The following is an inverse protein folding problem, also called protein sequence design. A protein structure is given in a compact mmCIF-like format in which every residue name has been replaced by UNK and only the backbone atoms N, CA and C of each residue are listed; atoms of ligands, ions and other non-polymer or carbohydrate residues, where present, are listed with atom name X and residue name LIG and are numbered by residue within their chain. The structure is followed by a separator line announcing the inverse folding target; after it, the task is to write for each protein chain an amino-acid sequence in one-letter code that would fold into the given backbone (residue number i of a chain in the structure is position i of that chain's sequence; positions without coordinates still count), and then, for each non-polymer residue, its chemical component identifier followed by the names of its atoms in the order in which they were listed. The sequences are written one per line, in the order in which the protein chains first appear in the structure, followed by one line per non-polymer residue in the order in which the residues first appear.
data_IF_649514077773
#
_entry.id   IF_649514077773
#
_cell.length_a   1.000
_cell.length_b   1.000
_cell.length_c   1.000
_cell.angle_alpha   90.00
_cell.angle_beta   90.00
_cell.angle_gamma   90.00
#
_symmetry.space_group_name_H-M   'P 1'
#
loop_
_entity.id
_entity.type
_entity.pdbx_description
1 polymer ?
#
# COMPACT_ATOMS: atom_id res chain seq x y z
N UNK A 1 -3.66 2.45 11.57
CA UNK A 1 -3.04 3.76 11.60
C UNK A 1 -3.97 4.58 11.09
N UNK A 2 -4.44 4.53 9.66
CA UNK A 2 -5.38 6.05 9.42
C UNK A 2 -6.56 6.00 10.66
N UNK A 3 -7.25 4.78 10.90
CA UNK A 3 -8.91 5.18 11.35
C UNK A 3 -8.36 5.70 13.05
N UNK A 4 -7.48 4.87 13.80
CA UNK A 4 -7.18 5.57 14.80
C UNK A 4 -6.43 6.64 15.19
N UNK A 5 -6.05 7.82 13.86
CA UNK A 5 -5.77 8.96 13.93
C UNK A 5 -6.64 9.91 13.11
N UNK A 6 -7.84 9.21 12.82
CA UNK A 6 -8.76 9.97 12.06
C UNK A 6 -7.93 10.62 11.06
N UNK A 7 -7.43 10.28 10.45
CA UNK A 7 -6.96 11.03 9.16
C UNK A 7 -6.67 9.98 7.84
N UNK A 8 -6.45 10.13 6.35
CA UNK A 8 -6.98 9.32 5.34
C UNK A 8 -5.53 9.23 4.56
N UNK A 9 -5.35 8.03 4.39
CA UNK A 9 -3.83 7.53 3.70
C UNK A 9 -4.20 7.76 2.39
N UNK A 10 -3.81 8.23 1.38
CA UNK A 10 -3.80 8.60 0.20
C UNK A 10 -2.58 7.54 -0.89
N UNK A 11 -2.41 6.21 -1.47
CA UNK A 11 -1.28 5.41 -1.73
C UNK A 11 -1.62 5.79 -2.98
N UNK A 12 -0.65 5.46 -3.31
CA UNK A 12 -0.07 5.71 -5.38
C UNK A 12 0.21 3.94 -5.45
N UNK A 13 -0.75 3.29 -5.73
CA UNK A 13 -0.62 1.99 -6.59
C UNK A 13 0.50 1.80 -7.68
N UNK A 14 0.98 2.59 -8.07
CA UNK A 14 2.15 2.51 -8.83
C UNK A 14 3.56 3.05 -8.40
N UNK A 15 3.89 3.39 -7.54
CA UNK A 15 4.58 3.45 -6.42
C UNK A 15 5.06 2.61 -5.29
N UNK A 16 4.11 1.64 -5.62
CA UNK A 16 4.30 0.02 -4.61
C UNK A 16 5.50 -0.55 -4.66
N UNK A 17 6.40 -1.19 -3.94
CA UNK A 17 7.70 -1.97 -3.87
C UNK A 17 7.04 -3.24 -4.27
N UNK A 18 6.62 -3.50 -5.87
CA UNK A 18 6.31 -5.01 -5.67
C UNK A 18 7.56 -5.99 -6.19
N UNK A 19 7.43 -7.53 -6.00
CA UNK A 19 8.49 -8.04 -6.44
C UNK A 19 8.51 -8.21 -7.91
N UNK A 20 9.65 -8.86 -8.77
CA UNK A 20 9.84 -9.37 -9.96
C UNK A 20 8.35 -10.49 -9.63
N UNK A 21 8.14 -10.79 -11.10
CA UNK A 21 7.17 -11.75 -11.54
C UNK A 21 6.04 -11.83 -10.54
N UNK A 22 5.50 -11.04 -9.69
CA UNK A 22 4.61 -10.87 -8.91
C UNK A 22 3.40 -10.40 -10.23
N UNK A 23 3.53 -9.48 -11.01
CA UNK A 23 2.64 -9.32 -12.00
C UNK A 23 2.05 -10.36 -12.94
N UNK A 24 3.22 -11.09 -13.35
CA UNK A 24 3.25 -12.28 -14.17
C UNK A 24 1.53 -13.70 -13.11
N UNK A 25 2.27 -13.52 -12.13
CA UNK A 25 1.73 -14.53 -11.07
C UNK A 25 0.49 -14.26 -11.37
N UNK A 26 0.04 -12.70 -10.72
CA UNK A 26 -1.01 -12.06 -10.47
C UNK A 26 -2.06 -12.45 -11.42
N UNK A 27 -1.57 -12.13 -13.29
CA UNK A 27 -2.05 -11.94 -14.30
C UNK A 27 -2.73 -13.61 -14.58
N UNK A 28 -2.27 -14.77 -13.99
CA UNK A 28 -2.34 -15.56 -14.11
C UNK A 28 -3.55 -16.02 -13.39
N UNK A 29 -4.02 -15.30 -12.70
CA UNK A 29 -4.82 -15.45 -11.05
C UNK A 29 -4.44 -16.13 -9.92
N UNK A 30 -3.57 -15.86 -10.15
CA UNK A 30 -2.85 -17.04 -8.63
C UNK A 30 -2.23 -16.52 -7.83
N UNK A 31 -3.44 -15.90 -7.25
CA UNK A 31 -3.71 -14.98 -5.74
C UNK A 31 -3.95 -15.92 -3.96
N UNK A 32 -3.74 -15.34 -3.01
CA UNK A 32 -3.69 -15.91 -2.38
C UNK A 32 -5.48 -15.62 -2.12
N UNK A 33 -5.93 -16.75 -1.19
CA UNK A 33 -7.13 -16.86 -0.75
C UNK A 33 -7.90 -15.87 0.25
N UNK A 34 -6.29 -15.30 1.21
CA UNK A 34 -6.38 -14.28 2.16
C UNK A 34 -7.02 -13.25 1.54
N UNK A 35 -6.54 -12.47 0.42
CA UNK A 35 -6.31 -10.99 -0.24
C UNK A 35 -8.03 -11.11 -0.32
N UNK A 36 -9.05 -11.57 -0.49
CA UNK A 36 -10.21 -11.77 -0.29
C UNK A 36 -10.78 -11.97 0.93
N UNK A 37 -10.10 -12.11 1.80
CA UNK A 37 -11.01 -11.77 3.26
C UNK A 37 -10.52 -10.35 3.65
N UNK A 38 -9.39 -10.34 3.58
CA UNK A 38 -8.79 -8.92 3.60
C UNK A 38 -9.81 -7.83 3.42
N UNK A 39 -9.63 -7.81 2.11
CA UNK A 39 -10.69 -6.77 1.11
C UNK A 39 -11.80 -6.73 1.56
N UNK A 40 -12.45 -7.43 2.10
CA UNK A 40 -14.14 -8.01 3.18
C UNK A 40 -13.96 -7.41 3.97
N UNK A 41 -12.52 -7.35 4.54
CA UNK A 41 -12.76 -6.99 6.35
C UNK A 41 -12.46 -5.38 6.65
N UNK A 42 -11.25 -5.35 5.91
CA UNK A 42 -11.70 -4.03 5.13
C UNK A 42 -12.39 -2.79 4.86
N UNK A 43 -13.32 -3.49 4.31
CA UNK A 43 -14.53 -3.03 3.21
C UNK A 43 -14.91 -1.46 3.24
N UNK A 44 -15.74 -1.15 3.22
CA UNK A 44 -16.07 0.74 3.53
C UNK A 44 -15.12 1.25 4.26
N UNK A 45 -13.98 0.91 4.99
CA UNK A 45 -12.62 1.81 5.15
C UNK A 45 -11.72 2.53 4.05
N UNK A 46 -12.28 1.47 2.88
CA UNK A 46 -11.04 2.01 1.58
C UNK A 46 -11.70 2.32 0.68
N UNK A 47 -11.14 2.84 -0.50
CA UNK A 47 -11.64 3.30 -1.38
C UNK A 47 -10.45 2.87 -2.38
N UNK A 48 -10.68 1.52 -3.52
CA UNK A 48 -9.43 1.39 -4.42
C UNK A 48 -10.66 1.99 -6.18
N UNK A 49 -9.13 2.91 -6.91
CA UNK A 49 -9.47 3.01 -8.03
C UNK A 49 -8.42 2.33 -8.89
N UNK A 50 -7.45 1.39 -8.06
CA UNK A 50 -6.84 0.19 -9.08
C UNK A 50 -7.80 -0.32 -9.81
N UNK A 51 -7.40 -0.22 -11.01
CA UNK A 51 -8.12 -1.11 -12.29
C UNK A 51 -7.45 -1.94 -12.61
N UNK A 52 -6.22 -2.64 -11.90
CA UNK A 52 -5.61 -3.99 -12.63
C UNK A 52 -5.87 -5.01 -11.30
N UNK A 53 -7.04 -6.43 -11.74
CA UNK A 53 -7.38 -7.22 -10.25
C UNK A 53 -5.93 -7.73 -9.46
N UNK A 54 -4.93 -8.42 -10.24
CA UNK A 54 -3.50 -8.55 -9.60
C UNK A 54 -2.75 -7.54 -9.08
N UNK A 55 -3.12 -6.23 -8.96
CA UNK A 55 -2.77 -4.98 -8.45
C UNK A 55 -3.05 -4.89 -6.99
N UNK A 56 -4.59 -4.74 -6.94
CA UNK A 56 -5.36 -5.06 -5.97
C UNK A 56 -5.09 -6.16 -5.14
N UNK A 57 -5.01 -7.04 -5.98
CA UNK A 57 -4.57 -8.53 -4.87
C UNK A 57 -3.28 -8.41 -3.80
N UNK A 58 -2.31 -8.38 -4.72
CA UNK A 58 -1.32 -7.75 -4.09
C UNK A 58 -1.18 -6.42 -2.68
N UNK A 59 -2.26 -6.08 -2.77
CA UNK A 59 -2.57 -4.90 -1.68
C UNK A 59 -3.38 -5.35 -0.50
N UNK A 60 -3.87 -6.34 -0.76
CA UNK A 60 -4.70 -7.48 0.07
C UNK A 60 -4.12 -8.36 0.66
N UNK A 61 -2.73 -8.77 -0.03
CA UNK A 61 -1.85 -9.89 0.41
C UNK A 61 -1.66 -10.54 1.81
N UNK A 62 -1.79 -10.70 2.47
CA UNK A 62 -1.56 -11.57 3.43
C UNK A 62 -0.50 -11.59 4.22
N UNK A 63 0.45 -10.65 3.92
CA UNK A 63 2.23 -10.86 4.23
C UNK A 63 2.81 -11.34 5.84
N UNK A 64 3.11 -12.70 5.78
CA UNK A 64 3.80 -12.73 7.39
C UNK A 64 4.93 -12.16 7.44
N UNK A 65 5.64 -11.54 6.75
CA UNK A 65 7.06 -11.08 6.89
C UNK A 65 6.99 -9.76 5.73
N UNK A 66 6.06 -9.08 6.15
CA UNK A 66 5.93 -7.56 5.03
C UNK A 66 6.87 -6.61 5.34
N UNK A 67 7.46 -5.75 4.50
CA UNK A 67 7.73 -4.31 5.29
C UNK A 67 6.95 -3.12 6.24
N UNK A 68 7.72 -2.40 6.36
CA UNK A 68 6.72 -1.57 7.13
C UNK A 68 6.76 -0.38 6.52
N UNK A 69 5.45 0.27 6.70
CA UNK A 69 4.93 1.38 6.19
C UNK A 69 4.91 2.61 7.49
N UNK A 70 5.60 3.96 7.22
CA UNK A 70 6.37 4.62 7.74
C UNK A 70 5.23 5.82 7.84
N UNK A 71 4.54 6.02 8.48
CA UNK A 71 3.74 8.25 8.25
C UNK A 71 5.12 9.09 8.86
N UNK A 72 5.53 9.55 8.42
CA UNK A 72 6.99 11.14 8.40
C UNK A 72 6.59 12.06 8.37
N UNK A 73 6.79 13.11 9.00
CA UNK A 73 6.57 14.60 8.64
C UNK A 73 7.25 15.06 7.27
N UNK A 74 6.31 15.52 6.43
CA UNK A 74 6.88 15.72 5.04
C UNK A 74 8.11 16.53 4.70
N UNK A 75 8.42 17.34 5.37
CA UNK A 75 9.82 17.71 5.08
C UNK A 75 11.05 17.07 5.86
N UNK A 76 10.44 15.38 6.47
CA UNK A 76 11.55 14.86 6.85
C UNK A 76 11.79 13.55 5.76
N UNK A 77 10.74 13.36 4.38
CA UNK A 77 10.22 12.23 3.81
C UNK A 77 11.23 11.94 2.76
N UNK A 78 12.02 12.82 2.43
CA UNK A 78 13.03 13.13 1.29
C UNK A 78 14.49 12.28 1.16
N UNK A 79 14.56 13.04 2.81
CA UNK A 79 15.73 12.52 3.41
C UNK A 79 15.60 11.58 4.04
N UNK A 80 14.71 10.83 4.60
CA UNK A 80 14.57 9.50 4.76
C UNK A 80 14.48 8.38 3.99
N UNK A 81 14.04 8.81 2.60
CA UNK A 81 14.08 7.89 1.61
C UNK A 81 15.39 7.60 1.30
N UNK A 82 15.94 8.40 1.02
CA UNK A 82 17.38 8.82 0.64
C UNK A 82 18.44 7.67 1.44
N UNK A 83 18.12 7.87 2.85
CA UNK A 83 18.69 7.06 3.86
C UNK A 83 18.64 5.90 3.29
N UNK A 84 17.21 5.17 3.17
CA UNK A 84 17.16 4.09 3.39
C UNK A 84 17.16 3.18 2.10
N UNK A 85 17.56 3.72 0.88
CA UNK A 85 17.95 3.67 -0.66
C UNK A 85 19.65 3.28 -0.39
N UNK A 86 19.99 3.75 0.73
CA UNK A 86 21.94 3.42 0.37
C UNK A 86 21.58 2.21 1.46
N UNK A 87 20.78 1.56 2.24
CA UNK A 87 20.60 0.21 2.91
C UNK A 87 20.29 -0.74 2.04
N UNK A 88 20.33 -0.80 0.79
CA UNK A 88 19.74 -1.67 -0.12
C UNK A 88 18.56 -2.44 0.25
N UNK A 89 17.61 -1.48 0.44
CA UNK A 89 16.14 -1.45 0.73
C UNK A 89 15.16 -1.18 -0.08
N UNK A 90 14.29 -2.42 -0.81
CA UNK A 90 13.66 -2.00 -2.09
C UNK A 90 12.23 -0.83 -1.14
N UNK A 91 12.21 0.71 -1.20
CA UNK A 91 10.67 1.42 -0.99
C UNK A 91 11.16 2.68 -1.22
N UNK A 92 9.95 3.32 -1.00
CA UNK A 92 10.10 4.86 -1.11
C UNK A 92 9.18 5.57 -0.57
N UNK A 93 8.80 6.58 -1.01
CA UNK A 93 7.50 7.48 -0.82
C UNK A 93 6.34 6.90 -1.58
N UNK A 94 5.43 6.04 -1.13
CA UNK A 94 4.15 5.53 -1.58
C UNK A 94 3.31 6.38 -1.52
N UNK A 95 2.86 7.40 -0.76
CA UNK A 95 1.69 7.92 -0.53
C UNK A 95 1.87 9.15 0.14
N UNK A 96 0.93 9.91 0.38
CA UNK A 96 0.64 11.25 1.47
C UNK A 96 -0.32 11.11 2.35
N UNK A 97 0.03 11.35 3.69
CA UNK A 97 -1.39 11.37 4.70
C UNK A 97 -1.90 12.93 4.77
N UNK A 98 -3.20 12.83 4.41
CA UNK A 98 -4.18 14.09 4.28
C UNK A 98 -5.59 14.07 5.91
N UNK A 99 -6.35 15.20 5.73
CA UNK A 99 -7.24 15.33 6.37
C UNK A 99 -8.27 14.08 6.13
N UNK A 100 -9.04 14.06 7.22
CA UNK A 100 -9.97 12.94 6.92
C UNK A 100 -10.74 13.59 5.76
N UNK A 101 -11.17 12.05 4.58
CA UNK A 101 -11.93 12.08 3.77
C UNK A 101 -13.08 11.06 3.76
N UNK A 102 -13.61 10.99 2.65
CA UNK A 102 -14.57 9.86 2.88
C UNK A 102 -14.31 8.72 3.27
N UNK A 103 -13.04 7.66 2.96
CA UNK A 103 -12.73 7.20 3.32
C UNK A 103 -11.24 7.17 3.97
N UNK A 104 -10.80 5.90 5.12
CA UNK A 104 -9.51 6.22 5.89
C UNK A 104 -8.89 5.42 4.89
N UNK A 105 -8.63 5.14 3.78
CA UNK A 105 -7.72 4.69 2.69
C UNK A 105 -7.83 4.12 1.54
N UNK A 106 -6.91 5.53 0.75
CA UNK A 106 -7.73 5.15 -0.86
C UNK A 106 -6.30 4.50 -1.51
N UNK A 107 -6.40 3.75 -2.44
CA UNK A 107 -5.56 3.68 -3.23
C UNK A 107 -5.90 4.39 -4.82
N UNK A 108 -4.99 4.77 -5.49
CA UNK A 108 -5.38 5.66 -6.72
C UNK A 108 -3.94 5.16 -8.15
#
# INVERSE_FOLDING_TARGET
MANGRGKTLVIHSVKLPVMDGVAEYGQMGLGPEGAYRNREFAGEAIRSEIRELWKEDVVFDPQTSGGLLLAVPSDEADQLAAELGKMDISGGIIGTVTELQDKYVIFD
#
